data_IF_055522433359
#
_entry.id   IF_055522433359
#
_cell.length_a   1.000
_cell.length_b   1.000
_cell.length_c   1.000
_cell.angle_alpha   90.00
_cell.angle_beta   90.00
_cell.angle_gamma   90.00
#
_symmetry.space_group_name_H-M   'P 1'
#
loop_
_entity.id
_entity.type
_entity.pdbx_description
1 polymer ?
#
# COMPACT_ATOMS: atom_id res chain seq x y z
N UNK A 1 66.49 -7.22 4.12
CA UNK A 1 65.92 -8.42 4.37
C UNK A 1 64.30 -7.86 4.18
N UNK A 2 63.87 -8.00 3.07
CA UNK A 2 64.18 -8.92 2.02
C UNK A 2 63.29 -9.85 2.25
N UNK A 3 62.07 -10.33 1.41
CA UNK A 3 61.06 -11.69 1.36
C UNK A 3 59.65 -10.52 0.69
N UNK A 4 59.10 -10.28 -0.17
CA UNK A 4 58.60 -11.20 -1.71
C UNK A 4 58.63 -12.53 -1.59
N UNK A 5 57.19 -12.84 -1.97
CA UNK A 5 56.73 -14.07 -2.55
C UNK A 5 55.91 -13.26 -2.71
N UNK A 6 55.31 -12.95 -4.04
CA UNK A 6 54.64 -14.16 -5.51
C UNK A 6 53.33 -14.64 -4.99
N UNK A 7 52.11 -13.82 -5.68
CA UNK A 7 50.70 -14.29 -6.05
C UNK A 7 50.40 -14.22 -7.55
N UNK A 8 50.84 -14.98 -8.50
CA UNK A 8 50.09 -14.74 -9.65
C UNK A 8 49.40 -16.16 -9.72
N UNK A 9 47.97 -15.48 -9.78
CA UNK A 9 47.11 -16.71 -10.98
C UNK A 9 45.88 -15.62 -11.40
N UNK A 10 45.22 -15.32 -12.56
CA UNK A 10 44.28 -15.89 -13.98
C UNK A 10 43.12 -14.85 -13.28
N UNK A 11 43.00 -13.89 -14.74
CA UNK A 11 41.42 -13.24 -15.05
C UNK A 11 41.80 -14.11 -15.98
N UNK A 12 40.35 -14.75 -16.42
CA UNK A 12 39.84 -14.88 -17.79
C UNK A 12 38.36 -14.28 -18.27
N UNK A 13 39.24 -13.14 -19.26
CA UNK A 13 37.99 -12.65 -19.70
C UNK A 13 37.61 -12.57 -21.57
N UNK A 14 36.28 -13.38 -20.98
CA UNK A 14 35.43 -14.10 -22.67
C UNK A 14 35.10 -12.94 -23.47
N UNK A 15 35.76 -12.68 -24.30
CA UNK A 15 35.26 -11.47 -25.37
C UNK A 15 33.74 -11.91 -26.24
N UNK A 16 32.55 -11.21 -26.21
CA UNK A 16 31.48 -11.59 -26.72
C UNK A 16 31.02 -10.67 -28.39
N UNK A 17 30.97 -11.18 -29.22
CA UNK A 17 31.15 -10.62 -30.57
C UNK A 17 30.29 -9.34 -31.21
N UNK A 18 31.17 -8.64 -31.79
CA UNK A 18 30.95 -7.40 -32.22
C UNK A 18 30.13 -7.84 -33.86
N UNK A 19 28.99 -7.10 -34.00
CA UNK A 19 28.49 -6.95 -35.23
C UNK A 19 28.88 -7.43 -36.78
N UNK A 20 27.93 -8.13 -37.20
CA UNK A 20 27.95 -8.23 -38.54
C UNK A 20 26.34 -7.89 -39.40
N UNK A 21 26.02 -7.01 -39.91
CA UNK A 21 25.59 -6.83 -41.15
C UNK A 21 26.08 -5.62 -41.94
N UNK A 22 26.42 -5.75 -43.18
CA UNK A 22 26.68 -4.69 -43.95
C UNK A 22 25.62 -5.40 -45.54
N UNK A 23 25.44 -3.91 -45.82
CA UNK A 23 24.40 -3.53 -46.74
C UNK A 23 24.22 -4.18 -48.27
N UNK A 24 22.82 -4.09 -49.21
CA UNK A 24 22.63 -3.22 -49.83
C UNK A 24 21.28 -3.81 -51.23
N UNK A 25 21.12 -2.97 -51.58
CA UNK A 25 20.85 -3.31 -53.17
C UNK A 25 19.34 -3.29 -53.61
N UNK A 26 18.25 -2.78 -53.67
CA UNK A 26 18.02 -2.23 -55.16
C UNK A 26 17.15 -2.94 -56.03
N UNK A 27 16.00 -3.30 -56.74
CA UNK A 27 15.00 -2.15 -57.22
C UNK A 27 13.92 -2.79 -57.77
N UNK A 28 13.00 -2.08 -58.57
CA UNK A 28 12.04 -2.04 -59.38
C UNK A 28 10.72 -2.78 -59.42
N UNK A 29 9.25 -2.23 -59.57
CA UNK A 29 8.40 -2.07 -60.16
C UNK A 29 7.34 -3.04 -60.51
N UNK A 30 6.43 -3.30 -60.86
CA UNK A 30 5.35 -2.39 -61.26
C UNK A 30 3.42 -3.06 -60.91
N UNK A 31 2.88 -1.77 -61.39
CA UNK A 31 0.89 -2.00 -61.33
C UNK A 31 0.22 -2.20 -60.06
N UNK A 32 -0.15 -0.87 -60.57
CA UNK A 32 -1.58 -0.64 -60.04
C UNK A 32 -2.81 -1.42 -59.46
N UNK A 33 -3.65 -1.58 -59.26
CA UNK A 33 -5.74 -1.67 -59.27
C UNK A 33 -6.00 -0.77 -58.68
N UNK A 34 -6.70 0.20 -58.42
CA UNK A 34 -7.65 0.71 -57.97
C UNK A 34 -9.10 -0.12 -57.12
N UNK A 35 -8.92 -0.13 -56.22
CA UNK A 35 -9.89 -0.70 -56.01
C UNK A 35 -10.83 0.45 -55.04
N UNK A 36 -11.90 0.63 -54.98
CA UNK A 36 -12.36 1.88 -53.90
C UNK A 36 -13.37 0.86 -53.22
N UNK A 37 -12.75 1.32 -51.83
CA UNK A 37 -13.38 0.38 -50.64
C UNK A 37 -14.52 1.63 -50.28
N UNK A 38 -15.61 1.14 -49.78
CA UNK A 38 -16.55 2.22 -49.10
C UNK A 38 -16.34 3.11 -47.76
N UNK A 39 -16.14 4.07 -47.67
CA UNK A 39 -15.55 4.98 -46.35
C UNK A 39 -17.32 4.80 -45.23
N UNK A 40 -17.03 3.98 -44.60
CA UNK A 40 -18.17 3.81 -43.20
C UNK A 40 -17.68 4.58 -42.43
N UNK A 41 -18.13 5.84 -42.18
CA UNK A 41 -17.59 6.84 -41.82
C UNK A 41 -18.04 5.74 -40.24
N UNK A 42 -17.17 5.65 -39.71
CA UNK A 42 -17.62 4.63 -38.28
C UNK A 42 -18.11 6.13 -37.35
N UNK A 43 -19.29 6.54 -37.33
CA UNK A 43 -19.60 7.25 -36.25
C UNK A 43 -18.58 6.95 -34.74
N UNK A 44 -18.34 7.98 -34.05
CA UNK A 44 -17.43 7.20 -33.00
C UNK A 44 -18.29 6.68 -31.81
N UNK A 45 -17.71 5.18 -31.49
CA UNK A 45 -18.26 4.84 -30.86
C UNK A 45 -18.38 5.05 -29.49
N UNK A 46 -20.13 5.16 -28.54
CA UNK A 46 -20.37 5.90 -27.64
C UNK A 46 -19.27 5.12 -25.74
N UNK A 47 -18.28 5.65 -26.20
CA UNK A 47 -17.31 4.96 -25.04
C UNK A 47 -18.49 5.20 -23.83
N UNK A 48 -18.44 3.52 -23.50
CA UNK A 48 -19.82 3.34 -22.35
C UNK A 48 -18.71 4.00 -20.91
N UNK A 49 -20.48 5.05 -20.41
CA UNK A 49 -20.10 5.56 -19.35
C UNK A 49 -18.91 4.96 -17.94
N UNK A 50 -19.11 3.57 -18.91
CA UNK A 50 -18.15 2.06 -17.68
C UNK A 50 -16.96 2.23 -18.33
N UNK A 51 -16.69 2.82 -19.26
CA UNK A 51 -14.86 2.57 -19.55
C UNK A 51 -14.28 3.38 -18.83
N UNK A 52 -13.83 3.44 -17.81
CA UNK A 52 -12.78 4.46 -16.85
C UNK A 52 -11.60 3.80 -16.74
N UNK A 53 -10.61 4.53 -17.04
CA UNK A 53 -9.29 4.64 -16.83
C UNK A 53 -8.79 3.47 -15.81
N UNK A 54 -8.73 1.97 -15.61
CA UNK A 54 -7.56 1.33 -14.60
C UNK A 54 -8.49 0.57 -13.68
N UNK A 55 -9.64 0.90 -14.22
CA UNK A 55 -10.78 0.44 -13.62
C UNK A 55 -10.87 -1.29 -12.85
N UNK A 56 -10.05 -2.24 -13.00
CA UNK A 56 -10.23 -3.16 -12.92
C UNK A 56 -8.96 -3.34 -11.99
N UNK A 57 -8.14 -2.79 -12.08
CA UNK A 57 -6.74 -2.96 -10.85
C UNK A 57 -7.55 -2.05 -10.06
N UNK A 58 -7.78 -0.79 -10.28
CA UNK A 58 -8.21 -0.06 -8.83
C UNK A 58 -9.39 -0.72 -8.02
N UNK A 59 -10.90 -1.19 -8.70
CA UNK A 59 -12.08 -2.36 -8.26
C UNK A 59 -11.03 -3.04 -7.05
N UNK A 60 -10.12 -3.78 -7.89
CA UNK A 60 -9.51 -5.39 -7.13
C UNK A 60 -9.08 -4.72 -6.11
N UNK A 61 -7.95 -3.72 -5.96
CA UNK A 61 -7.58 -3.20 -4.89
C UNK A 61 -8.16 -2.76 -3.83
N UNK A 62 -9.66 -1.68 -4.10
CA UNK A 62 -10.55 -1.50 -3.16
C UNK A 62 -11.20 -2.57 -2.36
N UNK A 63 -11.70 -3.58 -3.20
CA UNK A 63 -13.00 -4.51 -2.86
C UNK A 63 -11.65 -5.59 -1.83
N UNK A 64 -10.38 -5.81 -2.03
CA UNK A 64 -9.66 -6.48 -1.23
C UNK A 64 -9.20 -5.41 0.17
N UNK A 65 -9.94 -4.23 0.06
CA UNK A 65 -9.34 -3.65 1.38
C UNK A 65 -7.89 -2.50 1.30
N UNK A 66 -7.95 -2.02 0.00
CA UNK A 66 -6.60 -1.28 -0.09
C UNK A 66 -6.87 -0.05 0.27
N UNK A 67 -6.13 0.79 0.99
CA UNK A 67 -5.93 1.78 1.21
C UNK A 67 -5.19 2.72 -0.08
N UNK A 68 -5.94 3.40 -1.39
CA UNK A 68 -5.28 4.30 -1.94
C UNK A 68 -4.20 5.19 -2.19
N UNK A 69 -3.34 5.51 -1.37
CA UNK A 69 -2.75 7.03 -1.40
C UNK A 69 -1.70 7.00 -2.53
N UNK A 70 -1.23 8.23 -2.35
CA UNK A 70 -0.17 8.77 -3.45
C UNK A 70 1.09 7.63 -3.77
N UNK A 71 1.20 7.26 -2.59
CA UNK A 71 2.19 5.76 -2.64
C UNK A 71 1.76 4.46 -3.61
N UNK A 72 1.13 4.45 -3.84
CA UNK A 72 0.07 3.60 -4.92
C UNK A 72 0.12 3.51 -6.17
N UNK A 73 0.81 4.60 -6.66
CA UNK A 73 1.17 5.00 -7.96
C UNK A 73 0.30 5.44 -8.97
N UNK A 74 0.20 5.03 -10.10
CA UNK A 74 -1.21 4.86 -10.92
C UNK A 74 -2.37 4.53 -10.82
N UNK A 75 -2.60 3.95 -9.36
CA UNK A 75 -3.87 3.10 -8.79
C UNK A 75 -4.30 4.44 -8.50
N UNK A 76 -3.58 5.37 -7.56
CA UNK A 76 -4.21 6.72 -7.01
C UNK A 76 -4.57 7.44 -8.43
N UNK A 77 -3.71 7.46 -9.42
CA UNK A 77 -3.82 8.65 -10.63
C UNK A 77 -5.31 8.33 -11.07
N UNK A 78 -5.34 6.74 -11.46
CA UNK A 78 -6.64 6.59 -12.29
C UNK A 78 -7.72 7.35 -11.10
N UNK A 79 -8.04 6.90 -10.05
CA UNK A 79 -8.84 6.82 -9.15
C UNK A 79 -9.11 8.77 -9.14
N UNK A 80 -8.25 9.66 -8.67
CA UNK A 80 -8.33 10.88 -8.57
C UNK A 80 -8.57 11.33 -9.71
N UNK A 81 -8.21 11.44 -10.94
CA UNK A 81 -8.31 12.03 -12.34
C UNK A 81 -9.67 11.53 -12.54
N UNK A 82 -10.69 10.41 -11.88
CA UNK A 82 -11.77 10.40 -12.59
C UNK A 82 -12.73 9.84 -11.57
N UNK A 83 -12.89 10.75 -10.46
CA UNK A 83 -13.24 10.25 -9.22
C UNK A 83 -14.60 10.03 -8.96
N UNK A 84 -15.71 10.94 -10.05
CA UNK A 84 -16.90 11.01 -9.81
C UNK A 84 -17.45 9.59 -11.06
N UNK A 85 -16.66 9.13 -11.85
CA UNK A 85 -16.51 7.75 -12.56
C UNK A 85 -17.04 6.83 -11.41
N UNK A 86 -15.77 7.08 -11.12
CA UNK A 86 -15.13 5.43 -9.61
C UNK A 86 -16.56 5.59 -8.53
N UNK A 87 -16.65 6.55 -7.93
CA UNK A 87 -17.55 7.00 -7.25
C UNK A 87 -18.96 6.52 -7.40
N UNK A 88 -19.66 6.93 -8.94
CA UNK A 88 -20.94 6.62 -9.48
C UNK A 88 -20.77 4.94 -9.65
N UNK A 89 -19.65 4.51 -10.18
CA UNK A 89 -19.81 2.93 -10.35
C UNK A 89 -20.02 2.02 -8.97
N UNK A 90 -19.12 2.15 -7.80
CA UNK A 90 -19.03 1.78 -6.44
C UNK A 90 -20.71 1.82 -5.83
N UNK A 91 -20.89 3.03 -6.08
CA UNK A 91 -22.57 3.37 -5.51
C UNK A 91 -23.12 2.56 -6.09
N UNK A 92 -23.41 2.00 -7.06
CA UNK A 92 -24.46 1.41 -8.17
C UNK A 92 -23.84 -0.22 -7.21
N UNK A 93 -23.11 -0.33 -7.07
CA UNK A 93 -22.55 -2.00 -6.45
C UNK A 93 -23.18 -2.26 -4.67
N UNK A 94 -23.40 -0.67 -4.58
CA UNK A 94 -23.56 -0.79 -2.56
C UNK A 94 -22.22 -0.44 -2.33
N UNK A 95 -21.07 0.37 -2.68
CA UNK A 95 -20.10 0.46 -2.10
C UNK A 95 -19.95 1.99 -1.69
N UNK A 96 -19.47 2.47 -0.88
CA UNK A 96 -19.01 3.76 -0.49
C UNK A 96 -17.66 4.18 -0.99
N UNK A 97 -17.49 4.70 -1.89
CA UNK A 97 -15.89 5.48 -1.71
C UNK A 97 -15.50 6.76 -0.74
N UNK A 98 -14.66 6.53 0.03
CA UNK A 98 -14.17 7.81 1.27
C UNK A 98 -13.13 8.08 0.44
N UNK A 99 -12.97 9.47 0.38
CA UNK A 99 -11.78 10.44 0.75
C UNK A 99 -11.19 11.21 1.72
N UNK A 100 -10.28 10.54 2.09
CA UNK A 100 -10.37 11.15 3.79
C UNK A 100 -8.53 11.66 3.64
N UNK A 101 -8.25 12.37 3.92
CA UNK A 101 -6.43 13.59 3.63
C UNK A 101 -6.37 13.12 1.99
N UNK A 102 -4.64 12.30 2.07
CA UNK A 102 -4.60 12.04 0.56
C UNK A 102 -4.90 10.30 -0.02
N UNK A 103 -5.67 9.83 0.93
CA UNK A 103 -6.01 8.58 0.21
C UNK A 103 -7.79 7.88 0.23
N UNK A 104 -7.85 7.39 -0.89
CA UNK A 104 -9.02 6.59 -0.99
C UNK A 104 -9.27 5.01 -0.23
N UNK A 105 -10.52 4.88 0.18
CA UNK A 105 -10.86 3.05 0.56
C UNK A 105 -12.29 3.51 0.48
N UNK A 106 -12.65 1.68 0.19
CA UNK A 106 -14.07 1.50 0.82
C UNK A 106 -14.64 1.71 2.08
N UNK A 107 -15.94 2.09 2.46
CA UNK A 107 -16.58 2.19 3.60
C UNK A 107 -17.52 1.05 3.53
N UNK A 108 -17.22 -0.06 4.48
CA UNK A 108 -18.56 -1.12 4.62
C UNK A 108 -19.46 -0.98 5.70
N UNK A 109 -20.96 -0.27 4.84
CA UNK A 109 -21.63 0.35 5.16
C UNK A 109 -22.44 -1.40 6.10
N UNK A 110 -21.83 -2.59 6.51
CA UNK A 110 -22.28 -3.94 7.01
C UNK A 110 -21.41 -4.21 8.02
N UNK A 111 -20.25 -3.67 8.13
CA UNK A 111 -19.11 -4.40 9.22
C UNK A 111 -18.91 -3.34 10.13
N UNK A 112 -19.75 -3.19 11.27
CA UNK A 112 -19.45 -2.85 12.68
C UNK A 112 -18.65 -3.20 13.63
N UNK A 113 -17.89 -4.65 12.82
CA UNK A 113 -17.00 -5.29 13.48
C UNK A 113 -15.43 -4.67 12.83
N UNK A 114 -14.53 -4.42 14.16
CA UNK A 114 -12.69 -4.47 13.64
C UNK A 114 -12.65 -6.35 13.76
N UNK A 115 -12.38 -6.07 12.41
CA UNK A 115 -12.38 -7.52 12.10
C UNK A 115 -10.91 -8.14 12.78
N UNK A 116 -10.14 -8.92 13.13
CA UNK A 116 -9.02 -9.49 13.31
C UNK A 116 -7.77 -8.99 13.14
N UNK A 117 -7.87 -8.82 11.80
CA UNK A 117 -6.80 -8.19 11.45
C UNK A 117 -6.56 -6.49 11.45
N UNK A 118 -7.57 -5.76 11.37
CA UNK A 118 -8.13 -4.22 12.07
C UNK A 118 -7.35 -3.96 13.93
N UNK A 119 -7.68 -5.20 14.36
CA UNK A 119 -7.36 -5.34 15.74
C UNK A 119 -5.74 -5.36 16.07
N UNK A 120 -5.44 -6.21 15.39
CA UNK A 120 -3.82 -6.43 14.91
C UNK A 120 -3.50 -4.98 14.89
N UNK A 121 -3.62 -4.52 13.39
CA UNK A 121 -3.07 -3.67 13.06
C UNK A 121 -3.56 -2.19 14.30
N UNK A 122 -4.16 -2.15 14.65
CA UNK A 122 -4.76 -1.00 15.83
C UNK A 122 -3.45 -1.13 16.95
N UNK A 123 -3.36 -2.63 18.00
CA UNK A 123 -2.39 -2.78 18.59
C UNK A 123 -1.42 -2.18 17.81
N UNK A 124 -0.34 -2.94 17.03
CA UNK A 124 0.86 -2.92 16.14
C UNK A 124 1.08 -1.25 15.94
N UNK A 125 -0.13 -0.42 15.76
CA UNK A 125 0.39 0.56 15.95
C UNK A 125 0.31 1.68 16.96
N UNK A 126 -0.64 1.49 17.97
CA UNK A 126 -0.55 2.03 19.12
C UNK A 126 0.56 1.38 19.86
N UNK A 127 1.31 0.71 19.70
CA UNK A 127 2.90 0.55 20.31
C UNK A 127 3.63 1.45 19.61
N UNK A 128 3.52 1.13 18.88
CA UNK A 128 4.52 2.55 17.92
C UNK A 128 4.59 3.98 18.74
N UNK A 129 3.36 4.30 18.47
CA UNK A 129 3.14 5.73 19.35
C UNK A 129 3.30 5.57 20.91
N UNK A 130 3.45 4.49 21.40
CA UNK A 130 3.56 4.33 22.85
C UNK A 130 5.23 4.63 22.83
N UNK A 131 5.64 4.16 22.00
CA UNK A 131 7.22 3.59 22.04
C UNK A 131 7.88 5.00 21.61
N UNK A 132 7.35 6.07 20.97
CA UNK A 132 7.62 7.51 20.21
C UNK A 132 7.66 8.03 21.21
N UNK A 133 6.72 8.07 21.71
CA UNK A 133 6.06 9.30 22.81
C UNK A 133 6.98 9.11 24.25
N UNK A 134 7.27 8.12 24.53
CA UNK A 134 8.53 7.26 25.47
C UNK A 134 9.99 8.49 25.02
N UNK A 135 10.49 8.64 23.91
CA UNK A 135 11.04 9.03 23.58
C UNK A 135 11.17 10.68 23.59
N UNK A 136 10.14 11.39 24.00
CA UNK A 136 9.84 13.23 23.80
C UNK A 136 9.50 13.67 22.51
N UNK A 137 9.47 12.83 21.11
CA UNK A 137 9.13 13.42 19.76
C UNK A 137 8.06 13.75 19.42
N UNK A 138 7.60 14.50 18.40
CA UNK A 138 6.33 14.55 17.78
C UNK A 138 6.26 13.53 16.98
N UNK A 139 4.66 12.55 17.68
CA UNK A 139 4.56 11.31 17.53
C UNK A 139 4.31 11.36 15.78
N UNK A 140 3.48 12.20 15.47
CA UNK A 140 3.36 12.42 14.12
C UNK A 140 4.28 12.59 13.33
N UNK A 141 5.22 13.50 13.79
CA UNK A 141 6.78 13.31 12.92
C UNK A 141 7.39 12.44 12.64
N UNK A 142 7.38 11.49 13.65
CA UNK A 142 8.03 10.72 13.72
C UNK A 142 7.36 9.36 13.18
N UNK A 143 6.40 8.82 13.50
CA UNK A 143 5.56 8.18 12.66
C UNK A 143 5.65 7.87 10.91
N UNK A 144 5.39 9.41 10.79
CA UNK A 144 5.41 9.65 9.02
C UNK A 144 6.21 9.97 8.22
N UNK A 145 8.01 9.85 9.62
CA UNK A 145 9.13 10.21 9.25
C UNK A 145 9.41 9.44 7.01
N UNK A 146 9.85 10.09 6.50
CA UNK A 146 9.96 9.03 4.81
C UNK A 146 11.54 8.46 5.58
N UNK A 147 12.29 8.70 6.85
CA UNK A 147 13.38 7.68 7.24
C UNK A 147 13.13 6.42 7.29
N UNK A 148 11.06 6.37 7.74
CA UNK A 148 10.77 5.34 8.31
C UNK A 148 11.69 4.77 9.38
N UNK A 149 11.51 3.22 9.49
CA UNK A 149 11.77 2.91 10.81
C UNK A 149 12.75 1.29 10.19
N UNK A 150 13.70 0.84 11.10
CA UNK A 150 14.24 -0.27 11.18
C UNK A 150 13.47 -1.46 11.70
N UNK A 151 13.62 -2.39 10.93
CA UNK A 151 12.57 -4.10 11.19
C UNK A 151 12.75 -4.66 12.14
N UNK A 152 14.03 -5.06 12.46
CA UNK A 152 14.43 -5.37 13.63
C UNK A 152 14.74 -4.54 14.96
N UNK A 153 14.69 -3.30 14.56
CA UNK A 153 14.57 -2.39 15.99
C UNK A 153 12.60 -2.37 16.50
N UNK A 154 11.97 -2.42 15.82
CA UNK A 154 10.62 -2.26 16.03
C UNK A 154 10.40 -3.05 17.44
N UNK A 155 10.05 -1.88 18.47
CA UNK A 155 9.80 -2.08 19.54
C UNK A 155 8.51 -3.60 20.27
N UNK A 156 7.91 -4.21 19.02
CA UNK A 156 6.54 -4.84 19.30
C UNK A 156 7.22 -5.91 19.99
N UNK A 157 8.13 -6.34 19.73
CA UNK A 157 8.50 -7.86 20.49
C UNK A 157 9.60 -7.20 21.79
N UNK A 158 10.52 -6.13 21.70
CA UNK A 158 11.37 -5.95 22.62
C UNK A 158 11.58 -5.75 24.08
N UNK A 159 9.99 -5.44 24.58
CA UNK A 159 9.48 -5.81 26.04
C UNK A 159 9.01 -6.72 26.08
N UNK A 160 8.87 -7.48 27.86
CA UNK A 160 7.86 -8.69 27.73
C UNK A 160 6.26 -8.24 28.15
N UNK A 161 6.23 -7.04 28.42
CA UNK A 161 4.56 -6.08 27.92
C UNK A 161 3.88 -6.64 26.69
N UNK A 162 5.08 -5.82 25.61
CA UNK A 162 4.44 -5.20 24.26
C UNK A 162 4.15 -6.83 23.42
N UNK A 163 5.62 -7.82 24.08
CA UNK A 163 5.12 -9.14 23.92
C UNK A 163 4.09 -9.92 23.84
N UNK A 164 3.43 -9.30 25.33
CA UNK A 164 2.67 -10.07 25.95
C UNK A 164 0.99 -9.22 24.94
N UNK A 165 1.29 -8.27 24.79
CA UNK A 165 -0.07 -7.61 24.17
C UNK A 165 -0.02 -8.12 22.19
N UNK A 166 0.95 -8.56 21.66
CA UNK A 166 1.07 -9.07 20.21
C UNK A 166 0.79 -10.88 20.68
N UNK A 167 1.35 -11.37 21.59
CA UNK A 167 0.58 -12.29 22.17
C UNK A 167 -0.50 -13.04 21.98
N UNK A 168 -1.68 -11.83 22.47
CA UNK A 168 -2.86 -12.02 22.91
C UNK A 168 -3.57 -12.03 21.44
N UNK A 169 -2.92 -11.50 20.60
CA UNK A 169 -3.38 -10.98 18.79
C UNK A 169 -2.75 -12.66 18.13
N UNK A 170 -2.24 -13.51 18.73
CA UNK A 170 -1.31 -14.49 17.95
C UNK A 170 0.00 -13.92 17.24
N UNK A 171 0.36 -13.35 17.09
CA UNK A 171 2.03 -12.67 17.00
C UNK A 171 2.73 -12.77 18.07
N UNK A 172 3.39 -14.22 18.38
CA UNK A 172 3.77 -14.21 19.17
C UNK A 172 5.72 -13.79 18.77
N UNK A 173 5.81 -14.31 17.47
CA UNK A 173 7.10 -14.75 16.89
C UNK A 173 7.52 -13.63 15.67
N UNK A 174 8.76 -13.69 15.22
CA UNK A 174 9.02 -12.82 14.37
C UNK A 174 8.49 -13.21 12.64
N UNK A 175 7.90 -14.58 12.54
CA UNK A 175 7.39 -14.84 11.36
C UNK A 175 5.78 -14.32 11.32
N UNK A 176 4.94 -14.29 12.50
CA UNK A 176 3.58 -13.57 12.57
C UNK A 176 4.04 -12.21 12.57
N UNK A 177 5.00 -11.74 12.80
CA UNK A 177 5.24 -10.24 12.79
C UNK A 177 5.28 -9.88 11.17
N UNK A 178 6.01 -10.59 10.43
CA UNK A 178 6.37 -10.52 9.00
C UNK A 178 4.95 -10.83 8.27
N UNK A 179 3.90 -11.61 8.69
CA UNK A 179 2.86 -11.38 7.56
C UNK A 179 2.28 -10.59 8.10
N UNK A 180 2.05 -10.07 9.39
CA UNK A 180 1.18 -8.74 9.89
C UNK A 180 1.68 -7.32 8.90
N UNK A 181 3.08 -7.42 8.65
CA UNK A 181 3.60 -6.66 7.71
C UNK A 181 3.45 -6.74 6.55
N UNK A 182 3.28 -7.75 5.99
CA UNK A 182 3.37 -7.83 4.48
C UNK A 182 1.32 -7.59 4.20
N UNK A 183 0.70 -7.78 5.23
CA UNK A 183 -0.43 -7.52 4.71
C UNK A 183 -1.12 -6.00 5.34
N UNK A 184 -0.27 -5.08 6.10
CA UNK A 184 -0.18 -3.62 5.93
C UNK A 184 0.59 -2.91 5.00
N UNK A 185 1.33 -3.36 4.50
CA UNK A 185 1.74 -3.29 3.08
C UNK A 185 0.65 -3.25 2.06
N UNK A 186 0.28 -4.93 1.55
CA UNK A 186 -0.73 -4.69 0.60
C UNK A 186 -1.92 -3.86 0.82
N UNK A 187 -2.38 -3.81 2.00
CA UNK A 187 -3.19 -3.05 2.21
C UNK A 187 -3.02 -1.34 2.40
N UNK A 188 -2.21 -1.16 1.88
CA UNK A 188 -1.79 0.17 1.68
C UNK A 188 -1.41 1.22 2.80
N UNK A 189 -1.18 0.65 4.05
CA UNK A 189 -1.17 1.17 5.54
C UNK A 189 0.85 1.77 5.64
N UNK A 190 1.44 0.48 5.12
CA UNK A 190 3.13 0.84 4.87
C UNK A 190 4.05 0.79 4.14
N UNK A 191 4.92 1.07 3.66
CA UNK A 191 5.50 0.55 2.50
C UNK A 191 6.56 -0.55 3.86
N UNK A 192 6.31 -1.34 3.49
CA UNK A 192 7.59 -2.71 3.93
C UNK A 192 8.35 -3.40 2.46
N UNK A 193 10.08 -3.10 3.08
CA UNK A 193 11.36 -4.02 2.60
C UNK A 193 12.12 -4.93 3.04
N UNK A 194 11.43 -6.18 3.43
CA UNK A 194 12.01 -7.26 4.17
C UNK A 194 13.22 -6.88 3.76
N UNK A 195 14.12 -6.88 2.82
CA UNK A 195 15.45 -7.29 2.11
C UNK A 195 16.67 -6.21 2.60
N UNK A 196 15.51 -4.57 2.82
CA UNK A 196 15.94 -3.53 3.36
C UNK A 196 15.83 -3.23 4.93
N UNK A 197 15.30 -4.30 5.19
CA UNK A 197 14.92 -3.86 6.74
C UNK A 197 14.45 -2.45 6.92
N UNK A 198 13.37 -2.58 6.35
CA UNK A 198 12.91 -0.97 5.96
C UNK A 198 11.43 -1.15 6.45
N UNK A 199 10.65 -0.19 6.94
CA UNK A 199 8.74 -0.06 7.06
C UNK A 199 9.27 1.38 7.26
N UNK A 200 8.27 1.86 6.56
CA UNK A 200 7.33 3.40 6.79
C UNK A 200 6.12 3.40 6.84
N UNK A 201 5.63 4.40 7.37
CA UNK A 201 3.88 4.30 7.75
C UNK A 201 3.50 5.19 6.90
N UNK A 202 2.45 5.30 6.14
CA UNK A 202 1.85 6.15 5.31
C UNK A 202 0.47 6.61 5.62
N UNK A 203 0.25 7.62 4.94
CA UNK A 203 -1.08 8.45 5.46
C UNK A 203 -2.34 7.75 5.57
N UNK A 204 -2.95 6.78 4.95
CA UNK A 204 -3.35 5.58 5.84
C UNK A 204 -3.89 5.17 7.31
N UNK A 205 -2.45 5.20 8.07
CA UNK A 205 -2.59 4.50 9.10
C UNK A 205 -3.04 5.48 9.91
N UNK A 206 -3.53 7.23 9.72
CA UNK A 206 -4.09 7.96 10.62
C UNK A 206 -5.41 7.08 11.41
N UNK A 207 -6.15 6.53 10.12
CA UNK A 207 -7.40 5.70 10.26
C UNK A 207 -7.27 5.12 11.48
N UNK A 208 -5.71 4.37 12.16
CA UNK A 208 -5.71 3.76 13.37
C UNK A 208 -5.65 4.28 14.69
N UNK A 209 -5.50 5.77 14.25
CA UNK A 209 -5.59 6.81 15.27
C UNK A 209 -6.92 7.45 15.54
N UNK A 210 -7.79 7.53 14.66
CA UNK A 210 -8.89 7.88 14.71
C UNK A 210 -9.60 6.72 14.99
N UNK A 211 -9.62 5.43 15.24
CA UNK A 211 -10.21 4.56 15.38
C UNK A 211 -10.06 4.34 17.39
N UNK A 212 -8.59 4.56 17.31
CA UNK A 212 -8.23 4.84 18.64
C UNK A 212 -9.04 6.06 19.95
N UNK A 213 -9.19 7.08 19.10
CA UNK A 213 -9.93 7.92 19.82
C UNK A 213 -11.15 7.32 19.93
N UNK A 214 -11.83 7.16 18.57
CA UNK A 214 -13.49 6.77 18.62
C UNK A 214 -14.02 5.67 19.76
N UNK A 215 -13.15 4.62 20.30
CA UNK A 215 -12.85 3.94 20.88
C UNK A 215 -12.98 4.29 22.48
N UNK A 216 -11.78 5.36 22.80
CA UNK A 216 -11.66 6.01 24.03
C UNK A 216 -12.70 6.70 24.47
N UNK A 217 -13.53 7.78 23.39
CA UNK A 217 -14.32 8.47 23.55
C UNK A 217 -16.01 7.15 23.75
N UNK A 218 -16.20 5.97 23.56
CA UNK A 218 -16.93 5.51 23.62
C UNK A 218 -16.96 4.51 25.00
N UNK A 219 -15.71 4.24 25.37
CA UNK A 219 -15.59 3.72 26.10
C UNK A 219 -16.06 4.79 28.08
N UNK A 220 -15.17 6.22 27.53
CA UNK A 220 -15.59 7.02 28.57
C UNK A 220 -17.20 7.35 28.46
N UNK A 221 -18.24 7.52 27.15
CA UNK A 221 -19.48 8.18 27.66
C UNK A 221 -20.18 7.00 28.10
N UNK A 222 -19.81 5.00 27.76
CA UNK A 222 -19.95 3.87 28.56
C UNK A 222 -19.78 4.17 30.44
N UNK A 223 -18.95 4.42 30.55
CA UNK A 223 -18.54 4.98 32.14
C UNK A 223 -19.32 6.01 32.94
N UNK A 224 -19.66 7.02 32.21
CA UNK A 224 -20.23 8.09 32.54
C UNK A 224 -21.34 7.36 32.70
N UNK A 225 -22.27 6.99 32.04
CA UNK A 225 -23.61 6.35 32.08
C UNK A 225 -24.06 5.36 33.32
N UNK A 226 -23.25 4.32 33.33
CA UNK A 226 -23.04 3.44 34.69
C UNK A 226 -22.87 4.25 35.73
N UNK A 227 -22.15 5.62 36.23
CA UNK A 227 -21.89 6.30 37.55
C UNK A 227 -23.22 7.32 37.45
N UNK A 228 -23.83 7.35 36.40
CA UNK A 228 -25.38 8.04 36.39
C UNK A 228 -26.25 7.21 36.89
N UNK A 229 -26.31 5.89 36.47
CA UNK A 229 -27.73 4.93 36.94
C UNK A 229 -26.82 4.33 38.37
N UNK A 230 -26.32 4.42 39.04
CA UNK A 230 -25.95 4.31 40.46
C UNK A 230 -26.08 5.14 41.25
N UNK A 231 -25.86 6.51 41.04
CA UNK A 231 -26.92 7.83 41.80
C UNK A 231 -28.01 7.83 41.50
N UNK A 232 -28.98 7.58 40.49
CA UNK A 232 -30.05 7.42 40.33
C UNK A 232 -31.03 6.47 41.14
#
# INVERSE_FOLDING_TARGET
MNNQHDEQMTEAETQTDEQSVQAASAAQSSDGITESAPTIKSEPAKTSVFDIPGKKEVFQALISGMHISLHSGELYHYLNNNLDDYRTELETLGYQLVHEMDYFFIQDQQDERANDYSRRCLVFVTIMIEAISNTGGDILETLLSESGFEVDQLPHLSTERYRNYMQNLDIGETRQLKSLLNNMHRSGFIEYREIDNFLRFLTPVNRYLQLSLDILEQHNKQNNDVEAEVHA
#
